data_IF_441238443885
#
_entry.id   IF_441238443885
#
_cell.length_a   1.000
_cell.length_b   1.000
_cell.length_c   1.000
_cell.angle_alpha   90.00
_cell.angle_beta   90.00
_cell.angle_gamma   90.00
#
_symmetry.space_group_name_H-M   'P 1'
#
loop_
_entity.id
_entity.type
_entity.pdbx_description
1 polymer ?
#
# COMPACT_ATOMS: atom_id res chain seq x y z
N UNK A 1 0.38 33.18 13.96
CA UNK A 1 1.67 31.78 13.81
C UNK A 1 1.79 32.12 11.91
N UNK A 2 3.14 32.33 11.78
CA UNK A 2 3.30 32.67 10.36
C UNK A 2 3.34 30.80 9.92
N UNK A 3 2.29 30.62 9.05
CA UNK A 3 1.88 29.17 7.93
C UNK A 3 3.43 29.33 7.51
N UNK A 4 4.29 28.32 8.30
CA UNK A 4 5.42 27.95 7.63
C UNK A 4 4.89 27.75 5.96
N UNK A 5 5.64 28.23 4.39
CA UNK A 5 5.31 27.42 3.36
C UNK A 5 5.66 26.09 3.40
N UNK A 6 4.63 25.64 2.51
CA UNK A 6 4.64 23.98 2.75
C UNK A 6 6.10 23.24 1.62
N UNK A 7 7.00 22.54 1.94
CA UNK A 7 8.08 22.80 1.97
C UNK A 7 7.82 21.75 -0.02
N UNK A 8 7.25 21.59 -0.10
CA UNK A 8 6.63 20.15 -1.23
C UNK A 8 6.34 21.30 -2.41
N UNK A 9 5.74 22.44 -2.31
CA UNK A 9 5.28 23.52 -3.43
C UNK A 9 6.32 23.70 -4.72
N UNK A 10 7.24 23.89 -4.40
CA UNK A 10 8.66 24.16 -5.18
C UNK A 10 9.58 22.94 -5.46
N UNK A 11 9.04 21.49 -4.56
CA UNK A 11 9.77 20.71 -4.91
C UNK A 11 9.57 19.16 -5.78
N UNK A 12 10.38 18.75 -6.53
CA UNK A 12 10.24 17.54 -7.25
C UNK A 12 11.36 16.51 -6.66
N UNK A 13 11.49 15.33 -7.29
CA UNK A 13 12.00 14.65 -6.62
C UNK A 13 13.23 14.36 -8.18
N UNK A 14 14.41 14.69 -7.91
CA UNK A 14 15.73 14.83 -8.68
C UNK A 14 16.04 13.06 -8.84
N UNK A 15 15.63 13.08 -10.56
CA UNK A 15 15.81 11.38 -10.89
C UNK A 15 17.44 11.60 -10.93
N UNK A 16 18.15 11.82 -11.19
CA UNK A 16 19.62 11.50 -10.95
C UNK A 16 20.06 11.27 -9.39
N UNK A 17 19.38 11.83 -8.47
CA UNK A 17 19.47 10.90 -7.12
C UNK A 17 19.08 9.74 -6.97
N UNK A 18 17.98 9.20 -8.21
CA UNK A 18 17.28 7.65 -6.99
C UNK A 18 18.63 6.76 -6.99
N UNK A 19 18.39 6.36 -6.17
CA UNK A 19 19.20 5.27 -5.71
C UNK A 19 18.46 3.73 -5.99
N UNK A 20 18.79 2.60 -5.96
CA UNK A 20 17.95 1.31 -6.02
C UNK A 20 18.73 0.66 -4.34
N UNK A 21 18.07 -0.05 -3.76
CA UNK A 21 17.84 -1.23 -2.79
C UNK A 21 17.53 -2.15 -2.92
N UNK A 22 18.34 -3.38 -2.54
CA UNK A 22 18.04 -4.64 -3.01
C UNK A 22 18.16 -5.09 -4.61
N UNK A 23 18.20 -6.56 -4.53
CA UNK A 23 18.17 -6.88 -6.10
C UNK A 23 17.55 -8.05 -6.24
N UNK A 24 16.87 -8.56 -7.30
CA UNK A 24 16.10 -9.56 -7.73
C UNK A 24 14.51 -10.18 -6.64
N UNK A 25 14.62 -8.94 -6.24
CA UNK A 25 13.19 -8.76 -5.28
C UNK A 25 11.94 -9.37 -6.83
N UNK A 26 10.84 -9.87 -6.16
CA UNK A 26 9.31 -10.28 -6.79
C UNK A 26 8.57 -9.49 -6.57
N UNK A 27 7.92 -9.00 -6.85
CA UNK A 27 6.94 -8.09 -7.20
C UNK A 27 6.88 -7.19 -5.32
N UNK A 28 7.98 -6.01 -5.59
CA UNK A 28 8.14 -5.90 -4.12
C UNK A 28 6.89 -4.68 -3.38
N UNK A 29 6.08 -4.76 -3.28
CA UNK A 29 4.77 -4.26 -3.11
C UNK A 29 4.85 -3.26 -2.21
N UNK A 30 4.54 -3.76 -1.08
CA UNK A 30 4.59 -3.11 0.12
C UNK A 30 6.07 -3.37 1.16
N UNK A 31 5.85 -1.94 1.64
CA UNK A 31 7.43 -1.81 2.45
C UNK A 31 7.36 -1.25 3.61
N UNK A 32 8.01 -1.64 4.89
CA UNK A 32 8.34 -1.49 6.10
C UNK A 32 9.68 -0.85 5.99
N UNK A 33 9.77 -0.04 7.07
CA UNK A 33 10.80 0.47 7.19
C UNK A 33 11.06 0.41 9.27
N UNK A 34 12.56 -0.26 9.79
CA UNK A 34 12.40 0.03 11.05
C UNK A 34 13.49 0.97 11.41
N UNK A 35 13.55 1.41 12.80
CA UNK A 35 14.41 2.24 13.02
C UNK A 35 16.01 2.16 12.91
N UNK A 36 16.45 0.93 12.85
CA UNK A 36 17.98 0.96 12.81
C UNK A 36 18.69 0.63 11.57
N UNK A 37 17.24 0.96 10.78
CA UNK A 37 17.45 0.99 8.96
C UNK A 37 17.75 0.01 8.35
N UNK A 38 16.72 -1.63 9.04
CA UNK A 38 16.24 -2.81 8.27
C UNK A 38 14.89 -2.34 7.38
N UNK A 39 15.37 -2.84 6.08
CA UNK A 39 14.16 -2.52 5.48
C UNK A 39 13.26 -4.43 5.07
N UNK A 40 12.22 -4.14 4.98
CA UNK A 40 10.96 -5.42 5.01
C UNK A 40 10.44 -5.04 3.30
N UNK A 41 9.96 -5.57 2.53
CA UNK A 41 9.04 -5.69 1.83
C UNK A 41 8.43 -7.09 0.98
N UNK A 42 7.16 -7.03 0.89
CA UNK A 42 6.62 -8.09 0.33
C UNK A 42 7.31 -8.58 -0.86
N UNK A 43 7.53 -10.20 -0.77
CA UNK A 43 7.71 -10.69 -1.98
C UNK A 43 6.69 -11.54 -2.43
N UNK A 44 7.05 -11.92 -4.19
CA UNK A 44 5.76 -13.08 -4.27
C UNK A 44 6.28 -14.70 -3.73
N UNK A 45 7.40 -14.76 -2.76
CA UNK A 45 7.76 -15.94 -2.47
C UNK A 45 7.59 -15.65 -0.85
N UNK A 46 7.28 -14.88 -0.29
CA UNK A 46 7.28 -14.62 1.37
C UNK A 46 7.39 -13.00 1.71
N UNK A 47 8.44 -12.52 2.44
CA UNK A 47 9.03 -11.75 2.66
C UNK A 47 10.47 -11.28 2.28
N UNK A 48 10.55 -10.18 1.59
CA UNK A 48 12.15 -9.37 1.64
C UNK A 48 12.47 -8.89 2.88
N UNK A 49 13.84 -9.40 3.85
CA UNK A 49 14.07 -8.26 4.68
C UNK A 49 16.04 -7.98 3.62
N UNK A 50 15.95 -6.43 3.94
CA UNK A 50 17.08 -6.09 3.59
C UNK A 50 17.93 -5.26 4.93
N UNK A 51 18.90 -5.76 5.16
CA UNK A 51 19.71 -5.32 6.63
C UNK A 51 20.31 -3.85 6.14
N UNK A 52 21.21 -3.06 7.57
CA UNK A 52 21.41 -1.82 7.19
C UNK A 52 22.57 -2.25 6.16
N UNK A 53 23.43 -3.11 5.81
CA UNK A 53 24.16 -3.46 5.14
C UNK A 53 24.34 -3.44 3.61
N UNK A 54 22.78 -3.52 3.54
CA UNK A 54 22.47 -4.33 1.86
C UNK A 54 22.04 -5.38 2.24
N UNK A 55 22.53 -6.20 3.00
CA UNK A 55 22.38 -7.82 2.46
C UNK A 55 20.94 -8.47 3.10
N UNK A 56 20.35 -9.16 1.66
CA UNK A 56 19.15 -9.82 1.75
C UNK A 56 18.75 -10.68 2.28
N UNK A 57 17.82 -10.87 2.78
CA UNK A 57 17.11 -12.58 3.33
C UNK A 57 15.73 -12.81 3.04
N UNK A 58 15.78 -13.53 2.12
CA UNK A 58 14.04 -13.73 1.86
C UNK A 58 13.58 -14.74 3.14
N UNK A 59 12.70 -14.70 3.44
CA UNK A 59 12.02 -15.18 4.26
C UNK A 59 10.84 -16.09 3.68
N UNK A 60 10.82 -17.01 3.57
CA UNK A 60 10.30 -17.65 2.65
C UNK A 60 8.66 -18.40 3.14
N UNK A 61 7.55 -18.09 2.64
CA UNK A 61 6.30 -18.56 3.58
C UNK A 61 6.19 -19.93 3.13
N UNK A 62 5.85 -21.28 4.53
CA UNK A 62 6.03 -22.34 4.22
C UNK A 62 5.01 -22.56 3.28
N UNK A 63 5.53 -23.65 2.22
CA UNK A 63 4.57 -24.51 1.10
C UNK A 63 4.13 -23.54 0.10
N UNK A 64 4.56 -22.36 -0.45
CA UNK A 64 4.69 -21.25 -0.86
C UNK A 64 5.25 -21.70 -2.38
N UNK A 65 4.75 -22.04 -3.72
CA UNK A 65 5.95 -22.13 -4.98
C UNK A 65 5.98 -21.05 -5.70
N UNK A 66 7.38 -20.73 -6.32
CA UNK A 66 7.48 -19.37 -6.87
C UNK A 66 6.59 -18.99 -7.67
N UNK A 67 6.67 -17.71 -8.05
CA UNK A 67 5.38 -16.91 -8.89
C UNK A 67 6.13 -17.08 -10.44
N UNK A 68 5.54 -17.69 -11.57
CA UNK A 68 5.93 -16.75 -12.80
C UNK A 68 5.84 -14.97 -12.85
N UNK A 69 6.79 -14.62 -13.43
CA UNK A 69 6.63 -12.85 -13.25
C UNK A 69 6.34 -12.20 -14.35
N UNK A 70 5.40 -12.86 -15.46
CA UNK A 70 4.55 -12.46 -16.16
C UNK A 70 3.40 -11.50 -15.83
N UNK A 71 2.93 -11.11 -16.64
CA UNK A 71 1.44 -9.97 -16.17
C UNK A 71 0.74 -10.19 -15.50
N UNK A 72 0.32 -11.53 -15.92
CA UNK A 72 -1.18 -12.47 -15.42
C UNK A 72 -0.76 -12.91 -13.59
N UNK A 73 0.43 -13.39 -13.65
CA UNK A 73 0.80 -14.22 -12.41
C UNK A 73 1.03 -12.94 -11.36
N UNK A 74 1.94 -12.17 -11.81
CA UNK A 74 1.89 -10.76 -10.77
C UNK A 74 0.59 -10.35 -10.22
N UNK A 75 -0.58 -10.41 -10.80
CA UNK A 75 -1.92 -10.35 -10.22
C UNK A 75 -2.86 -11.06 -10.22
N UNK A 76 -2.58 -12.25 -10.90
CA UNK A 76 -3.63 -13.30 -10.41
C UNK A 76 -2.82 -14.32 -9.81
N UNK A 77 -1.49 -14.56 -9.61
CA UNK A 77 -0.99 -15.59 -8.92
C UNK A 77 -1.29 -16.00 -7.27
N UNK A 78 -1.10 -17.68 -7.39
CA UNK A 78 -1.63 -18.11 -6.28
C UNK A 78 -1.75 -17.66 -4.85
N UNK A 79 -0.26 -16.98 -4.83
CA UNK A 79 0.16 -16.42 -3.43
C UNK A 79 0.79 -14.99 -3.81
N UNK A 80 0.13 -13.82 -3.38
CA UNK A 80 0.29 -12.21 -3.49
C UNK A 80 0.40 -11.55 -2.01
N UNK A 81 1.32 -11.68 -1.14
CA UNK A 81 1.54 -10.61 0.02
C UNK A 81 1.67 -9.49 -0.64
N UNK A 82 0.73 -8.70 -0.20
CA UNK A 82 0.73 -7.49 -0.74
C UNK A 82 0.38 -6.14 0.60
N UNK A 83 -0.26 -6.38 1.11
CA UNK A 83 0.02 -5.13 2.41
C UNK A 83 0.64 -5.72 3.55
N UNK A 84 2.08 -5.63 4.07
CA UNK A 84 2.51 -5.89 5.31
C UNK A 84 2.13 -5.19 6.33
N UNK A 85 2.27 -5.71 7.85
CA UNK A 85 2.56 -5.26 8.79
C UNK A 85 3.55 -5.94 9.96
N UNK A 86 3.81 -5.42 11.22
CA UNK A 86 3.93 -5.81 12.38
C UNK A 86 3.22 -5.96 13.46
N UNK A 87 2.89 -7.14 13.75
CA UNK A 87 1.70 -7.09 15.21
C UNK A 87 2.98 -6.81 16.28
N UNK A 88 1.93 -6.90 17.70
CA UNK A 88 2.49 -6.43 18.81
C UNK A 88 3.73 -7.21 19.16
N UNK A 89 3.74 -8.92 18.61
CA UNK A 89 5.04 -9.36 19.14
C UNK A 89 6.10 -9.55 18.23
N UNK A 90 5.94 -8.45 16.76
CA UNK A 90 7.01 -8.13 15.87
C UNK A 90 7.14 -9.44 15.11
N UNK A 91 5.96 -9.89 14.58
CA UNK A 91 5.66 -11.08 13.78
C UNK A 91 5.22 -9.92 12.69
N UNK A 92 5.14 -10.64 11.29
CA UNK A 92 4.53 -9.99 9.99
C UNK A 92 2.91 -10.14 9.99
N UNK A 93 2.39 -9.91 9.94
CA UNK A 93 0.86 -9.99 9.51
C UNK A 93 1.39 -9.69 7.76
N UNK A 94 0.46 -10.61 7.22
CA UNK A 94 0.15 -10.40 5.52
C UNK A 94 -1.24 -10.16 5.17
N UNK A 95 -1.16 -9.41 4.47
CA UNK A 95 -2.52 -9.31 3.59
C UNK A 95 -2.15 -9.59 2.71
N UNK A 96 -2.80 -11.11 2.34
CA UNK A 96 -2.31 -12.30 0.95
C UNK A 96 -3.11 -11.61 -0.05
N UNK A 97 -3.62 -10.91 -0.81
CA UNK A 97 -4.02 -10.88 -2.66
C UNK A 97 -4.49 -12.30 -3.41
N UNK A 98 -3.21 -13.04 -3.27
CA UNK A 98 -3.66 -14.41 -3.94
C UNK A 98 -4.38 -15.48 -3.19
N UNK A 99 -4.14 -15.37 -1.82
CA UNK A 99 -4.97 -16.58 -1.44
C UNK A 99 -6.05 -15.95 -0.62
N UNK A 100 -6.61 -14.98 -0.71
CA UNK A 100 -8.05 -14.30 0.12
C UNK A 100 -7.88 -14.47 1.40
N UNK A 101 -6.36 -14.04 1.89
CA UNK A 101 -6.23 -14.50 3.40
C UNK A 101 -5.62 -13.12 4.50
N UNK A 102 -5.83 -13.14 5.48
CA UNK A 102 -4.86 -12.47 6.33
C UNK A 102 -4.21 -13.48 7.27
N UNK A 103 -3.02 -13.50 7.10
CA UNK A 103 -1.87 -14.52 7.16
C UNK A 103 -0.46 -13.38 8.74
N UNK A 104 -0.44 -14.25 9.39
CA UNK A 104 0.52 -14.08 10.14
C UNK A 104 1.79 -15.35 9.83
N UNK A 105 3.31 -14.27 9.96
CA UNK A 105 4.51 -15.60 9.73
C UNK A 105 5.48 -15.02 10.55
N UNK A 106 5.90 -15.40 11.66
CA UNK A 106 7.20 -15.03 12.16
C UNK A 106 8.60 -15.02 11.26
N UNK A 107 9.48 -14.07 12.11
CA UNK A 107 10.58 -13.65 11.02
C UNK A 107 11.77 -14.90 10.77
N UNK A 108 11.10 -16.34 11.22
CA UNK A 108 12.03 -17.84 10.92
C UNK A 108 11.00 -18.16 9.55
N UNK A 109 9.61 -17.74 8.86
CA UNK A 109 8.96 -18.38 8.08
C UNK A 109 7.67 -19.20 8.19
N UNK A 110 7.78 -19.29 9.60
CA UNK A 110 6.59 -20.11 10.00
C UNK A 110 5.37 -19.25 10.18
N UNK A 111 4.36 -19.84 8.83
CA UNK A 111 3.26 -18.98 8.68
C UNK A 111 1.45 -19.50 8.82
N UNK A 112 0.64 -19.16 9.33
CA UNK A 112 -0.61 -19.38 9.37
C UNK A 112 -1.77 -18.10 9.11
N UNK A 113 -2.53 -19.16 8.23
CA UNK A 113 -3.82 -17.96 8.28
C UNK A 113 -4.20 -17.77 9.78
N UNK A 114 -4.85 -16.33 9.55
CA UNK A 114 -5.46 -15.85 10.58
C UNK A 114 -6.67 -15.59 10.59
N UNK A 115 -7.48 -15.61 8.95
CA UNK A 115 -8.72 -15.27 8.66
C UNK A 115 -8.69 -15.77 7.51
N UNK A 116 -9.93 -16.33 6.91
CA UNK A 116 -10.18 -16.47 5.02
C UNK A 116 -11.65 -15.83 5.08
N UNK A 117 -12.33 -15.89 6.11
CA UNK A 117 -13.62 -15.81 6.17
C UNK A 117 -14.33 -14.77 7.14
N UNK A 118 -15.49 -13.92 6.88
CA UNK A 118 -15.85 -12.81 7.95
C UNK A 118 -17.28 -13.06 7.68
N UNK A 119 -18.43 -13.30 8.97
CA UNK A 119 -19.57 -13.73 9.06
C UNK A 119 -19.96 -14.76 7.75
N UNK A 120 -19.22 -16.20 8.09
CA UNK A 120 -19.41 -17.31 7.13
C UNK A 120 -19.16 -17.25 5.93
N UNK A 121 -18.74 -15.71 5.43
CA UNK A 121 -18.50 -15.47 3.89
C UNK A 121 -17.20 -15.79 3.18
N UNK A 122 -16.54 -15.92 2.45
CA UNK A 122 -15.11 -15.12 2.25
C UNK A 122 -14.43 -13.85 2.24
N UNK A 123 -13.38 -13.49 2.67
CA UNK A 123 -13.23 -12.23 2.67
C UNK A 123 -13.30 -11.42 1.43
N UNK A 124 -12.56 -12.28 0.50
CA UNK A 124 -12.26 -11.57 -0.89
C UNK A 124 -11.18 -11.39 -1.42
N UNK A 125 -10.45 -10.39 -1.96
CA UNK A 125 -9.56 -9.36 -2.07
C UNK A 125 -8.90 -8.87 -1.46
N UNK A 126 -8.14 -9.81 -0.36
CA UNK A 126 -7.55 -8.88 0.99
C UNK A 126 -5.91 -8.25 0.32
N UNK A 127 -6.27 -7.08 0.46
CA UNK A 127 -4.86 -5.78 0.00
C UNK A 127 -4.33 -5.14 1.01
N UNK A 128 -4.49 -4.90 2.10
CA UNK A 128 -3.58 -4.18 2.92
C UNK A 128 -3.98 -4.64 3.96
N UNK A 129 -2.86 -4.36 5.71
CA UNK A 129 -2.71 -4.35 7.10
C UNK A 129 -1.93 -3.53 7.84
N UNK A 130 -2.84 -2.95 8.71
CA UNK A 130 -1.89 -2.28 9.49
C UNK A 130 -2.49 -2.33 10.92
N UNK A 131 -1.44 -2.14 12.07
CA UNK A 131 -1.88 -1.56 13.54
C UNK A 131 -1.84 -0.75 13.86
N UNK A 132 -2.86 -0.30 15.10
CA UNK A 132 -3.07 1.25 15.37
C UNK A 132 -2.44 0.52 17.04
N UNK A 133 -2.23 1.82 17.64
CA UNK A 133 -1.29 2.14 19.26
C UNK A 133 -2.28 1.21 19.99
N UNK A 134 -3.25 0.56 19.88
CA UNK A 134 -4.09 -0.49 20.44
C UNK A 134 -3.82 -1.69 20.14
N UNK A 135 -2.89 -1.97 19.34
CA UNK A 135 -2.49 -3.21 18.98
C UNK A 135 -4.14 -3.99 17.92
N UNK A 136 -4.45 -3.37 17.61
CA UNK A 136 -5.82 -3.82 16.93
C UNK A 136 -5.62 -3.82 15.29
N UNK A 137 -5.36 -4.40 14.59
CA UNK A 137 -5.47 -5.33 13.00
C UNK A 137 -6.44 -4.75 12.26
N UNK A 138 -6.23 -3.31 11.76
CA UNK A 138 -7.12 -2.81 10.49
C UNK A 138 -7.00 -3.57 9.16
N UNK A 139 -7.79 -3.69 8.21
CA UNK A 139 -7.49 -4.05 6.76
C UNK A 139 -8.44 -4.00 5.85
N UNK A 140 -7.96 -3.90 4.87
CA UNK A 140 -8.78 -3.95 3.69
C UNK A 140 -9.39 -4.88 2.36
N UNK A 141 -10.53 -5.01 2.18
CA UNK A 141 -10.07 -6.01 0.95
C UNK A 141 -10.85 -4.95 -0.30
N UNK A 142 -10.07 -5.04 -1.57
CA UNK A 142 -10.34 -4.43 -2.24
C UNK A 142 -12.00 -4.69 -3.30
N UNK A 143 -12.70 -6.29 -3.50
CA UNK A 143 -13.53 -6.58 -3.77
C UNK A 143 -13.64 -8.06 -3.45
N UNK A 144 -14.61 -8.23 -3.60
CA UNK A 144 -15.72 -10.38 -3.90
C UNK A 144 -16.24 -10.44 -4.91
N UNK A 145 -15.79 -9.69 -5.98
CA UNK A 145 -15.85 -10.11 -7.45
C UNK A 145 -14.81 -11.24 -7.89
N UNK A 146 -15.44 -12.24 -8.63
CA UNK A 146 -14.63 -13.44 -8.95
C UNK A 146 -15.08 -13.54 -10.21
N UNK A 147 -13.57 -13.56 -11.31
CA UNK A 147 -12.66 -13.05 -10.98
C UNK A 147 -12.20 -11.84 -10.31
N UNK A 148 -11.77 -11.35 -9.56
CA UNK A 148 -11.32 -10.10 -9.00
C UNK A 148 -11.50 -8.53 -10.19
N UNK A 149 -10.81 -9.28 -11.23
CA UNK A 149 -10.88 -8.27 -12.33
C UNK A 149 -12.59 -7.64 -12.79
N UNK A 150 -13.05 -7.87 -12.38
CA UNK A 150 -14.63 -7.50 -13.08
C UNK A 150 -14.81 -6.22 -12.26
N UNK A 151 -14.17 -6.12 -11.37
CA UNK A 151 -14.01 -4.94 -9.96
C UNK A 151 -13.77 -3.71 -10.52
N UNK A 152 -12.52 -3.58 -11.57
CA UNK A 152 -11.68 -2.77 -12.18
C UNK A 152 -12.91 -2.02 -13.01
N UNK A 153 -13.50 -0.92 -12.47
CA UNK A 153 -14.42 0.04 -12.68
C UNK A 153 -14.73 1.11 -11.74
N UNK A 154 -15.35 1.98 -12.27
CA UNK A 154 -16.44 3.02 -11.45
C UNK A 154 -17.36 2.71 -10.61
N UNK A 155 -17.95 1.90 -11.23
CA UNK A 155 -19.40 0.98 -10.14
C UNK A 155 -19.52 0.24 -9.41
N UNK A 156 -18.17 -0.59 -9.14
CA UNK A 156 -18.25 -1.50 -8.38
C UNK A 156 -17.74 -1.30 -6.95
N UNK A 157 -19.19 -0.70 -5.84
CA UNK A 157 -18.55 -0.29 -4.63
C UNK A 157 -18.72 -1.48 -3.69
N UNK A 158 -18.29 -2.56 -3.80
CA UNK A 158 -18.00 -3.79 -2.64
C UNK A 158 -16.82 -3.79 -1.87
N UNK A 159 -16.15 -3.23 -1.89
CA UNK A 159 -14.94 -3.10 -0.86
C UNK A 159 -14.84 -2.71 0.29
N UNK A 160 -14.63 -3.14 1.21
CA UNK A 160 -14.36 -2.44 2.98
C UNK A 160 -12.94 -2.78 3.69
N UNK A 161 -13.57 -1.55 4.42
CA UNK A 161 -12.69 -2.10 5.78
C UNK A 161 -12.70 -2.73 7.04
N UNK A 162 -12.32 -3.33 7.23
CA UNK A 162 -12.40 -4.65 7.96
C UNK A 162 -11.40 -4.02 9.51
N UNK A 163 -11.62 -4.38 10.64
CA UNK A 163 -11.17 -4.66 11.93
C UNK A 163 -10.92 -6.41 12.93
N UNK A 164 -9.91 -6.31 13.54
CA UNK A 164 -9.66 -7.56 14.13
C UNK A 164 -8.96 -6.99 15.95
N UNK A 165 -9.60 -7.59 16.46
CA UNK A 165 -9.42 -6.70 18.09
C UNK A 165 -9.67 -7.88 18.82
N UNK A 166 -9.90 -7.90 20.17
CA UNK A 166 -10.71 -8.58 21.17
C UNK A 166 -12.16 -9.00 20.79
N UNK A 167 -13.14 -8.31 20.23
CA UNK A 167 -14.23 -8.46 19.58
C UNK A 167 -14.35 -9.93 18.71
N UNK A 168 -12.95 -9.45 18.28
CA UNK A 168 -12.67 -10.84 17.01
C UNK A 168 -13.17 -10.07 15.74
N UNK A 169 -13.00 -10.55 14.49
CA UNK A 169 -13.35 -9.55 13.16
C UNK A 169 -14.48 -9.37 12.82
N UNK A 170 -14.55 -7.87 12.24
CA UNK A 170 -15.91 -7.57 12.19
C UNK A 170 -15.46 -6.46 10.96
N UNK A 171 -16.04 -6.21 9.85
CA UNK A 171 -16.44 -5.03 9.02
C UNK A 171 -16.77 -3.55 9.84
N UNK A 172 -16.28 -2.98 9.62
CA UNK A 172 -16.42 -1.57 10.45
C UNK A 172 -17.02 -0.22 9.05
N UNK A 173 -16.59 -0.09 7.97
CA UNK A 173 -16.78 0.85 6.56
C UNK A 173 -16.78 -0.50 5.76
N UNK A 174 -18.00 -0.36 4.58
CA UNK A 174 -18.17 -0.86 3.20
C UNK A 174 -18.54 0.21 2.16
N UNK A 175 -18.88 -0.33 0.97
CA UNK A 175 -19.03 0.23 -0.35
C UNK A 175 -18.03 1.12 -0.61
N UNK A 176 -16.78 0.87 -0.52
CA UNK A 176 -15.35 1.34 -1.25
C UNK A 176 -15.54 1.05 -2.49
N UNK A 177 -15.09 2.09 -3.71
CA UNK A 177 -14.72 1.46 -5.14
C UNK A 177 -13.44 0.86 -4.72
N UNK A 178 -12.91 -0.10 -5.20
CA UNK A 178 -11.55 -0.47 -5.39
C UNK A 178 -10.60 -0.38 -4.17
N UNK A 179 -10.89 -0.70 -2.54
CA UNK A 179 -10.12 -0.44 -1.79
C UNK A 179 -8.89 -1.00 -1.88
N UNK A 180 -7.70 -0.11 -1.37
CA UNK A 180 -6.45 -0.38 -1.32
C UNK A 180 -5.73 -0.23 -0.26
N UNK A 181 -5.09 0.77 -0.05
CA UNK A 181 -4.03 0.86 1.30
C UNK A 181 -4.94 2.02 2.30
N UNK A 182 -4.92 1.88 3.53
CA UNK A 182 -5.32 2.92 4.65
C UNK A 182 -4.23 3.36 5.26
N UNK A 183 -4.49 4.33 6.00
CA UNK A 183 -3.56 5.27 6.96
C UNK A 183 -4.16 5.66 7.71
N UNK A 184 -3.73 5.50 9.11
CA UNK A 184 -4.28 6.55 9.93
C UNK A 184 -3.37 7.68 10.64
N UNK A 185 -4.15 9.08 10.91
CA UNK A 185 -3.20 10.20 10.89
C UNK A 185 -2.58 10.16 12.05
N UNK A 186 -1.43 10.94 12.55
CA UNK A 186 -1.08 11.30 14.05
C UNK A 186 -1.80 10.67 15.09
N UNK A 187 -2.65 11.20 15.07
CA UNK A 187 -3.64 11.09 16.53
C UNK A 187 -4.39 9.73 16.03
N UNK A 188 -3.98 9.48 15.51
CA UNK A 188 -5.32 7.81 15.52
C UNK A 188 -6.97 8.12 14.85
N UNK A 189 -6.97 9.46 14.60
CA UNK A 189 -8.45 10.26 14.72
C UNK A 189 -9.74 10.24 13.61
N UNK A 190 -8.44 9.91 12.56
CA UNK A 190 -9.14 9.37 11.57
C UNK A 190 -8.49 7.88 10.62
N UNK A 191 -8.89 7.71 9.63
CA UNK A 191 -8.36 6.77 9.02
C UNK A 191 -8.77 7.39 7.32
N UNK A 192 -7.60 7.08 6.42
CA UNK A 192 -7.56 7.62 5.26
C UNK A 192 -7.55 6.06 4.07
N UNK A 193 -8.40 6.39 3.21
CA UNK A 193 -8.47 5.15 2.37
C UNK A 193 -8.53 5.25 0.82
N UNK A 194 -7.50 4.84 0.13
CA UNK A 194 -7.45 4.66 -0.91
C UNK A 194 -8.32 4.09 -1.90
N UNK A 195 -8.93 4.55 -2.86
CA UNK A 195 -10.37 4.34 -3.87
C UNK A 195 -9.91 3.92 -5.05
N UNK A 196 -8.99 2.98 -5.71
CA UNK A 196 -8.13 2.81 -6.46
C UNK A 196 -9.06 3.22 -7.86
N UNK A 197 -10.28 2.45 -8.09
CA UNK A 197 -11.20 2.47 -9.27
C UNK A 197 -12.23 3.56 -8.78
N UNK A 198 -12.21 4.95 -7.59
CA UNK A 198 -12.82 5.27 -7.86
C UNK A 198 -12.04 6.92 -7.90
N UNK A 199 -10.43 6.59 -7.90
CA UNK A 199 -9.20 7.36 -8.16
C UNK A 199 -9.43 8.38 -7.24
N UNK A 200 -9.41 8.07 -5.75
CA UNK A 200 -9.81 9.56 -4.82
C UNK A 200 -9.07 8.55 -3.50
N UNK A 201 -8.80 9.63 -2.34
CA UNK A 201 -9.10 9.25 -1.06
C UNK A 201 -10.16 9.63 -0.75
N UNK A 202 -10.61 8.59 0.34
CA UNK A 202 -11.90 9.15 1.13
C UNK A 202 -11.04 8.86 2.59
N UNK A 203 -11.90 9.27 3.40
CA UNK A 203 -11.24 9.55 4.65
C UNK A 203 -12.85 8.89 5.63
N UNK A 204 -12.62 8.67 7.41
CA UNK A 204 -13.14 8.14 8.27
C UNK A 204 -13.05 8.65 9.25
N UNK A 205 -13.73 9.14 10.33
CA UNK A 205 -14.23 9.55 11.90
C UNK A 205 -13.52 7.56 12.60
N UNK A 206 -12.32 8.02 13.38
CA UNK A 206 -11.90 6.84 14.39
C UNK A 206 -12.65 6.55 15.46
N UNK A 207 -14.13 6.11 15.77
CA UNK A 207 -14.11 5.77 16.87
C UNK A 207 -13.20 5.51 18.20
N UNK A 208 -13.44 5.44 19.55
CA UNK A 208 -13.04 5.01 20.34
C UNK A 208 -13.45 3.35 20.77
N UNK A 209 -14.71 2.68 20.27
CA UNK A 209 -14.74 1.07 20.12
C UNK A 209 -14.22 0.83 18.66
N UNK A 210 -13.83 1.17 17.83
CA UNK A 210 -13.01 0.98 16.96
C UNK A 210 -14.46 1.18 15.50
N UNK A 211 -15.31 1.63 15.62
CA UNK A 211 -16.45 2.07 14.50
C UNK A 211 -15.78 3.23 13.62
N UNK A 212 -16.27 2.97 12.86
CA UNK A 212 -15.95 4.22 11.61
C UNK A 212 -17.17 5.27 11.45
N UNK A 213 -17.35 6.68 11.28
CA UNK A 213 -18.06 7.33 10.69
C UNK A 213 -18.08 8.31 10.27
N UNK A 214 -18.53 9.50 9.65
CA UNK A 214 -18.64 10.68 9.00
C UNK A 214 -17.08 10.34 7.89
N UNK A 215 -18.12 9.03 6.51
CA UNK A 215 -17.46 9.09 5.37
C UNK A 215 -17.30 10.50 4.55
N UNK A 216 -16.34 10.61 4.24
CA UNK A 216 -16.04 11.89 3.19
C UNK A 216 -14.59 11.45 2.79
N UNK A 217 -14.61 12.83 0.80
CA UNK A 217 -13.93 12.52 0.46
C UNK A 217 -12.41 13.21 0.70
N UNK A 218 -11.30 13.24 0.93
CA UNK A 218 -10.56 14.30 0.83
C UNK A 218 -9.67 14.83 0.27
N UNK A 219 -9.61 16.16 -0.19
CA UNK A 219 -9.42 16.49 -1.32
C UNK A 219 -9.93 16.30 -2.36
N UNK A 220 -9.67 16.70 -3.90
CA UNK A 220 -10.13 16.78 -5.16
C UNK A 220 -11.18 14.91 -5.61
N UNK A 221 -12.03 15.07 -5.96
CA UNK A 221 -12.91 14.05 -6.35
C UNK A 221 -12.10 13.15 -7.31
N UNK A 222 -11.22 13.31 -8.18
CA UNK A 222 -10.56 12.74 -9.41
C UNK A 222 -8.80 13.09 -8.97
N UNK A 223 -8.11 12.27 -8.53
CA UNK A 223 -6.32 12.65 -8.57
C UNK A 223 -5.93 12.44 -9.74
N UNK A 224 -6.46 12.44 -10.90
CA UNK A 224 -5.91 12.17 -12.39
C UNK A 224 -5.34 11.20 -12.41
N UNK A 225 -5.51 9.61 -11.48
CA UNK A 225 -4.91 8.13 -11.68
C UNK A 225 -5.43 7.75 -10.46
N UNK A 226 -4.97 6.25 -10.53
CA UNK A 226 -5.28 5.27 -9.85
C UNK A 226 -4.20 5.32 -8.72
N UNK A 227 -4.89 5.66 -7.29
CA UNK A 227 -4.39 5.87 -5.88
C UNK A 227 -4.11 4.14 -5.36
N UNK A 228 -3.09 3.71 -4.96
CA UNK A 228 -2.62 2.56 -4.51
C UNK A 228 -2.15 2.70 -3.62
N UNK A 229 -1.11 2.70 -3.07
CA UNK A 229 -0.30 3.23 -1.65
C UNK A 229 -0.20 4.89 -1.53
N UNK A 230 0.21 4.88 -0.38
CA UNK A 230 0.60 6.18 0.10
C UNK A 230 1.06 6.37 1.80
N UNK A 231 1.66 7.53 2.23
CA UNK A 231 2.17 7.72 3.64
C UNK A 231 1.65 9.04 3.71
N UNK A 232 1.88 9.67 4.86
CA UNK A 232 1.64 10.71 5.07
C UNK A 232 2.85 10.94 6.13
N UNK A 233 3.27 12.55 5.64
CA UNK A 233 4.59 13.29 5.98
C UNK A 233 3.61 14.30 7.34
N UNK A 234 5.10 14.12 7.73
CA UNK A 234 5.35 15.20 9.24
C UNK A 234 4.68 16.85 8.73
N UNK A 235 4.48 17.24 7.93
CA UNK A 235 3.76 18.50 7.58
C UNK A 235 1.96 17.72 7.31
N UNK A 236 1.48 17.16 6.96
CA UNK A 236 0.30 16.22 7.26
C UNK A 236 -0.29 15.82 5.24
N UNK A 237 0.91 16.41 4.28
CA UNK A 237 0.87 15.82 2.88
C UNK A 237 0.54 14.34 2.82
N UNK A 238 -0.51 13.99 1.98
CA UNK A 238 -0.74 12.41 1.87
C UNK A 238 0.24 12.32 0.27
N UNK A 239 1.17 11.65 0.71
CA UNK A 239 2.26 11.12 -0.46
C UNK A 239 1.37 9.90 -1.21
N UNK A 240 1.00 9.22 -2.41
CA UNK A 240 0.18 8.99 -3.03
C UNK A 240 0.90 8.34 -4.35
N UNK A 241 1.49 7.20 -4.43
CA UNK A 241 1.60 6.38 -5.83
C UNK A 241 0.00 6.15 -6.76
N UNK A 242 0.63 6.50 -7.89
CA UNK A 242 -0.79 5.81 -8.73
C UNK A 242 -0.67 5.34 -9.80
N UNK A 243 -0.79 4.29 -9.22
CA UNK A 243 -0.44 2.67 -10.10
C UNK A 243 -0.78 2.99 -11.74
N UNK A 244 -0.82 2.42 -12.74
CA UNK A 244 -0.65 2.47 -13.79
C UNK A 244 -0.49 4.16 -14.70
N UNK A 245 -0.46 4.67 -13.80
CA UNK A 245 -0.61 6.14 -14.32
C UNK A 245 0.79 6.68 -13.56
N UNK A 246 1.76 5.79 -13.41
CA UNK A 246 3.52 5.62 -12.84
C UNK A 246 3.99 6.98 -12.20
N UNK A 247 2.86 7.51 -11.43
CA UNK A 247 3.25 9.27 -10.65
C UNK A 247 3.09 9.03 -9.06
N UNK A 248 3.92 10.05 -8.56
CA UNK A 248 3.78 10.02 -7.37
C UNK A 248 3.54 11.58 -7.46
N UNK A 249 2.46 11.54 -6.30
CA UNK A 249 1.92 12.86 -5.75
C UNK A 249 1.79 13.06 -4.69
N UNK A 250 1.82 14.62 -3.84
CA UNK A 250 1.38 14.90 -2.71
C UNK A 250 0.22 15.68 -2.64
N UNK A 251 -0.86 15.09 -1.92
CA UNK A 251 -2.13 15.57 -1.48
C UNK A 251 -1.81 16.26 -0.48
N UNK A 252 -2.09 17.60 -0.75
CA UNK A 252 -1.76 19.00 1.22
C UNK A 252 -2.80 18.94 1.71
N UNK A 253 -2.49 19.09 3.11
CA UNK A 253 -4.06 19.17 3.40
C UNK A 253 -5.08 20.43 3.11
N UNK A 254 -4.48 21.48 2.45
CA UNK A 254 -5.27 22.04 1.76
C UNK A 254 -6.02 21.67 0.29
N UNK A 255 -6.01 20.21 0.12
CA UNK A 255 -6.52 19.68 -1.28
C UNK A 255 -5.62 19.84 -2.46
N UNK A 256 -4.49 20.77 -2.44
CA UNK A 256 -4.00 20.79 -3.62
C UNK A 256 -3.21 19.70 -4.02
N UNK A 257 -3.10 19.20 -5.78
CA UNK A 257 -2.48 18.09 -6.07
C UNK A 257 -0.75 18.02 -6.35
N UNK A 258 0.61 18.11 -5.93
CA UNK A 258 1.82 18.50 -5.73
C UNK A 258 2.05 17.23 -6.95
N UNK A 259 2.28 17.20 -8.50
CA UNK A 259 3.06 16.09 -8.95
C UNK A 259 5.00 16.10 -8.05
N UNK A 260 5.52 15.35 -7.70
CA UNK A 260 6.81 14.57 -7.06
C UNK A 260 7.51 13.92 -7.77
N UNK A 261 6.96 13.02 -9.09
CA UNK A 261 7.56 12.24 -9.70
C UNK A 261 6.55 11.54 -11.06
N UNK A 262 6.80 11.63 -12.31
CA UNK A 262 6.09 11.39 -13.13
C UNK A 262 6.93 10.75 -14.18
N UNK A 263 6.64 9.01 -14.44
CA UNK A 263 7.30 7.84 -14.80
C UNK A 263 6.50 7.41 -16.01
N UNK A 264 5.15 8.10 -15.95
CA UNK A 264 4.17 7.39 -16.94
C UNK A 264 4.25 7.46 -18.14
N UNK A 265 3.67 6.39 -18.78
CA UNK A 265 3.18 6.02 -20.37
C UNK A 265 2.10 6.98 -20.53
N UNK A 266 2.06 7.98 -21.38
CA UNK A 266 0.83 8.30 -21.79
C UNK A 266 -0.15 7.65 -22.79
N UNK A 267 0.38 6.82 -23.80
CA UNK A 267 0.06 6.46 -24.94
C UNK A 267 -0.48 4.97 -23.85
N UNK A 268 0.29 4.12 -23.35
CA UNK A 268 -0.09 2.93 -22.79
C UNK A 268 -1.15 3.45 -22.04
N UNK A 269 -1.50 4.21 -21.15
CA UNK A 269 -2.55 4.84 -20.20
C UNK A 269 -2.91 5.06 -21.06
N UNK A 270 -3.62 5.73 -22.10
CA UNK A 270 -5.09 6.28 -23.25
C UNK A 270 -5.62 5.28 -23.32
N UNK A 271 -4.55 4.00 -23.82
CA UNK A 271 -5.04 2.56 -24.03
C UNK A 271 -6.19 2.10 -23.15
N UNK A 272 -5.01 2.48 -22.11
CA UNK A 272 -5.76 1.73 -20.77
C UNK A 272 -6.99 1.98 -20.27
N UNK A 273 -7.33 3.49 -20.08
CA UNK A 273 -8.79 4.33 -19.86
C UNK A 273 -9.67 3.76 -20.83
N UNK A 274 -9.49 3.68 -22.16
CA UNK A 274 -10.60 2.97 -23.03
C UNK A 274 -11.34 1.86 -22.31
N UNK A 275 -10.31 1.02 -22.06
CA UNK A 275 -10.87 -0.68 -21.64
C UNK A 275 -11.73 -0.18 -20.18
N UNK A 276 -10.73 0.32 -19.14
CA UNK A 276 -11.06 0.99 -17.91
C UNK A 276 -12.39 1.65 -18.29
N UNK A 277 -13.10 2.34 -19.01
CA UNK A 277 -14.36 2.84 -19.33
C UNK A 277 -15.76 2.09 -19.39
N UNK A 278 -14.70 0.80 -20.51
CA UNK A 278 -15.11 -0.27 -21.19
C UNK A 278 -15.87 -1.42 -20.64
N UNK A 279 -14.99 -1.77 -18.68
CA UNK A 279 -14.96 -2.71 -18.30
C UNK A 279 -14.17 -3.97 -18.82
N UNK A 280 -13.45 -3.69 -19.72
CA UNK A 280 -12.46 -4.85 -20.50
C UNK A 280 -11.15 -4.66 -20.49
N UNK A 281 -10.62 -4.23 -19.13
CA UNK A 281 -9.26 -4.37 -18.71
C UNK A 281 -9.11 -5.62 -18.62
N UNK A 282 -7.89 -5.67 -18.60
CA UNK A 282 -6.90 -7.20 -18.82
C UNK A 282 -5.28 -6.91 -17.87
N UNK A 283 -4.69 -7.68 -17.23
CA UNK A 283 -3.47 -8.07 -16.41
C UNK A 283 -2.34 -7.04 -17.98
N UNK A 284 -2.40 -7.69 -19.16
CA UNK A 284 -1.65 -7.23 -19.92
C UNK A 284 -1.52 -6.16 -20.30
N UNK A 285 -2.98 -5.15 -20.74
CA UNK A 285 -3.11 -3.84 -20.21
C UNK A 285 -3.08 -3.18 -19.16
N UNK A 286 -2.85 -3.21 -17.72
CA UNK A 286 -2.37 -3.24 -16.42
C UNK A 286 -0.96 -2.84 -16.73
N UNK A 287 -0.40 -4.03 -17.35
CA UNK A 287 1.56 -4.16 -17.35
C UNK A 287 2.02 -3.15 -18.58
N UNK A 288 1.20 -2.93 -19.53
CA UNK A 288 1.57 -1.65 -20.76
C UNK A 288 1.94 -0.94 -20.50
N UNK A 289 0.99 -0.61 -19.03
CA UNK A 289 1.44 1.00 -18.40
C UNK A 289 2.50 1.17 -17.84
N UNK A 290 3.13 0.43 -17.53
CA UNK A 290 4.22 0.53 -15.95
C UNK A 290 5.72 1.40 -17.03
N UNK A 291 5.83 1.81 -16.05
CA UNK A 291 7.31 3.36 -15.91
C UNK A 291 8.30 1.91 -16.10
N UNK A 292 9.53 2.75 -15.84
CA UNK A 292 11.06 2.19 -15.90
C UNK A 292 11.57 2.22 -14.68
N UNK A 293 11.34 3.21 -13.56
CA UNK A 293 11.90 3.54 -12.19
C UNK A 293 10.80 2.43 -11.33
N UNK A 294 9.96 2.43 -10.53
CA UNK A 294 8.68 1.31 -10.37
C UNK A 294 8.23 1.10 -10.79
N UNK A 295 8.12 0.08 -11.35
CA UNK A 295 7.49 -0.50 -12.89
C UNK A 295 5.88 -1.29 -11.82
N UNK A 296 4.96 -0.23 -12.45
CA UNK A 296 3.37 -0.53 -11.47
C UNK A 296 3.64 -0.10 -10.42
N UNK A 297 3.87 1.27 -10.64
CA UNK A 297 4.50 2.10 -9.03
C UNK A 297 3.17 1.81 -7.73
N UNK A 298 3.13 0.75 -6.77
CA UNK A 298 1.76 0.68 -5.85
C UNK A 298 2.09 0.98 -4.86
N UNK A 299 3.48 1.48 -3.83
CA UNK A 299 3.25 1.61 -2.41
C UNK A 299 4.72 2.69 -2.15
N UNK A 300 4.54 3.17 -1.32
CA UNK A 300 5.67 3.69 -0.51
C UNK A 300 5.64 4.08 0.68
N UNK A 301 7.17 4.02 1.31
CA UNK A 301 7.24 3.88 3.26
C UNK A 301 8.43 5.11 2.97
N UNK A 302 8.31 5.84 3.96
CA UNK A 302 9.39 6.51 5.02
C UNK A 302 10.11 5.64 5.74
N UNK A 303 11.33 5.61 5.39
CA UNK A 303 12.61 5.14 6.21
C UNK A 303 13.92 6.44 6.67
N UNK A 304 14.72 5.33 6.97
CA UNK A 304 15.65 5.98 7.61
C UNK A 304 15.71 6.62 9.24
N UNK A 305 17.10 6.53 9.87
CA UNK A 305 16.74 7.38 10.97
C UNK A 305 16.33 8.98 11.51
N UNK A 306 15.90 9.28 10.38
CA UNK A 306 15.01 10.86 9.98
C UNK A 306 14.14 10.55 9.57
N UNK A 307 13.55 9.27 9.39
CA UNK A 307 12.23 9.36 8.15
C UNK A 307 12.53 10.22 7.20
N UNK A 308 13.48 10.59 6.16
CA UNK A 308 13.55 11.25 4.80
C UNK A 308 13.92 10.43 3.98
N UNK A 309 13.64 9.02 3.74
CA UNK A 309 14.58 8.45 3.08
C UNK A 309 13.31 7.75 2.46
N UNK A 310 12.40 7.91 1.66
CA UNK A 310 11.44 7.51 0.49
C UNK A 310 11.71 5.89 -0.25
N UNK A 311 11.15 5.39 0.12
CA UNK A 311 11.16 3.98 -1.06
C UNK A 311 10.05 4.12 -1.56
N UNK A 312 10.05 3.26 -3.27
CA UNK A 312 9.07 3.37 -3.75
C UNK A 312 8.60 1.37 -3.74
N UNK A 313 7.70 1.28 -4.01
CA UNK A 313 7.18 -0.37 -4.28
C UNK A 313 6.73 -0.51 -5.33
N UNK A 314 6.80 -1.60 -5.79
CA UNK A 314 6.20 -2.05 -7.40
C UNK A 314 5.51 -3.30 -7.72
N UNK A 315 4.72 -3.63 -8.45
CA UNK A 315 4.13 -4.60 -8.60
C UNK A 315 4.88 -6.00 -9.47
N UNK A 316 5.77 -4.97 -10.14
CA UNK A 316 6.69 -5.59 -11.25
C UNK A 316 7.94 -5.09 -11.17
N UNK A 317 8.49 -4.78 -10.18
CA UNK A 317 9.87 -4.91 -9.90
C UNK A 317 10.53 -5.75 -9.46
N UNK A 318 11.94 -5.66 -9.46
CA UNK A 318 12.89 -6.26 -9.15
C UNK A 318 14.19 -5.47 -7.95
N UNK A 319 14.23 -4.13 -7.77
CA UNK A 319 14.30 -3.59 -6.58
C UNK A 319 13.22 -2.46 -6.32
N UNK A 320 13.87 -1.51 -5.23
CA UNK A 320 13.14 -0.49 -4.43
C UNK A 320 14.00 0.29 -4.64
N UNK A 321 13.36 1.34 -5.85
CA UNK A 321 13.99 2.59 -5.49
C UNK A 321 13.86 3.52 -4.53
N UNK A 322 15.11 4.89 -3.88
CA UNK A 322 14.38 5.25 -3.32
C UNK A 322 15.14 6.49 -3.18
N UNK A 323 14.67 7.73 -3.00
CA UNK A 323 15.57 9.55 -2.53
C UNK A 323 15.11 9.88 -1.29
N UNK A 324 16.04 10.92 -0.91
CA UNK A 324 15.77 11.59 0.05
C UNK A 324 14.66 12.95 -0.29
N UNK A 325 14.11 13.15 0.80
CA UNK A 325 12.82 13.51 0.76
C UNK A 325 13.03 15.21 2.04
N UNK A 326 12.57 16.28 1.37
CA UNK A 326 12.62 17.12 2.17
C UNK A 326 12.17 17.73 3.54
N UNK A 327 11.21 16.86 3.30
CA UNK A 327 10.15 16.72 4.78
C UNK A 327 10.57 15.18 5.37
N UNK A 328 9.94 14.72 6.74
CA UNK A 328 9.54 13.66 7.51
C UNK A 328 8.98 13.03 7.30
N UNK A 329 8.82 11.65 6.73
CA UNK A 329 7.23 10.75 7.29
C UNK A 329 6.57 10.72 8.99
N UNK A 330 5.61 10.55 8.74
CA UNK A 330 4.88 9.98 9.96
C UNK A 330 5.28 8.81 10.16
N UNK A 331 6.02 8.32 11.78
CA UNK A 331 6.37 7.32 12.08
C UNK A 331 5.21 6.18 12.38
N UNK A 332 5.00 5.14 11.87
CA UNK A 332 4.17 4.20 12.00
C UNK A 332 4.28 3.23 13.71
N UNK A 333 3.33 2.50 13.43
CA UNK A 333 3.02 2.54 15.05
C UNK A 333 4.87 1.35 15.61
N UNK A 334 5.17 1.03 14.92
CA UNK A 334 6.32 0.19 15.07
C UNK A 334 7.75 0.52 15.68
N UNK A 335 7.43 2.06 15.37
CA UNK A 335 9.03 3.09 15.37
C UNK A 335 8.52 3.36 16.61
N UNK A 336 7.83 3.19 17.39
CA UNK A 336 7.39 3.60 18.78
C UNK A 336 7.53 2.85 19.75
N UNK A 337 7.47 1.56 19.31
CA UNK A 337 7.73 0.54 20.26
C UNK A 337 9.69 0.22 20.31
N UNK A 338 10.08 0.32 21.54
CA UNK A 338 11.15 0.26 21.74
C UNK A 338 11.08 -1.15 22.29
N UNK A 339 11.56 -2.17 21.45
CA UNK A 339 11.83 -3.67 21.19
C UNK A 339 12.83 -4.08 22.53
N UNK A 340 12.25 -3.94 23.82
CA UNK A 340 13.17 -4.34 25.16
C UNK A 340 13.49 -5.68 24.09
N UNK A 341 14.83 -5.78 23.99
CA UNK A 341 15.99 -6.94 23.97
C UNK A 341 15.50 -8.02 24.57
#
# INVERSE_FOLDING_TARGET
MTSSKNPLHDWQVDRSQIQSLGADLHRPECILCEPDGTVWTADARGVMRIDPSGQQFLIRQTGVPDLALDARSLVMGGSLPNGIAFNRDGDLLIANFGTDAIEVMNRQGDSRTLFREINGQPLGKVNFVLTDSRDRIWFTVTTREVPWTKSINAKTADGYIGLIDEEGIRIVADGFVGTNEIRLDANEEWIYVAETNARRISRLRVQADGSLSNREVYGPSDLGGFPDGFAIDSYGNLWITLVLTERLIALTPEGEILTLLDDGNPEALAVYEKHYQAGTTTPELMASCKGKLAPMMASIAFGGSDLRTVYLGSLAGTTLPWFRSPVAGLALRHWTKSHSA
#
